data_IF_447911991144
#
_entry.id   IF_447911991144
#
_cell.length_a   1.000
_cell.length_b   1.000
_cell.length_c   1.000
_cell.angle_alpha   90.00
_cell.angle_beta   90.00
_cell.angle_gamma   90.00
#
_symmetry.space_group_name_H-M   'P 1'
#
loop_
_entity.id
_entity.type
_entity.pdbx_description
1 polymer ?
#
# COMPACT_ATOMS: atom_id res chain seq x y z
N UNK A 1 -11.89 24.42 17.62
CA UNK A 1 -10.66 24.24 16.69
C UNK A 1 -10.51 23.10 15.35
N UNK A 2 -10.28 24.26 14.77
CA UNK A 2 -9.75 23.35 13.20
C UNK A 2 -8.91 22.20 13.34
N UNK A 3 -8.98 21.26 13.63
CA UNK A 3 -7.92 19.95 13.62
C UNK A 3 -7.26 20.41 11.77
N UNK A 4 -6.09 20.85 12.05
CA UNK A 4 -4.98 20.86 11.01
C UNK A 4 -4.46 20.06 10.98
N UNK A 5 -4.22 19.05 10.05
CA UNK A 5 -3.49 17.91 9.48
C UNK A 5 -1.92 18.35 9.20
N UNK A 6 -0.74 17.47 9.78
CA UNK A 6 0.36 17.96 9.41
C UNK A 6 0.56 18.24 8.22
N UNK A 7 1.95 18.50 7.95
CA UNK A 7 1.70 19.29 6.53
C UNK A 7 2.26 18.19 5.83
N UNK A 8 1.65 18.93 3.99
CA UNK A 8 1.65 17.84 3.25
C UNK A 8 3.39 17.88 2.68
N UNK A 9 3.44 16.71 1.77
CA UNK A 9 5.12 17.08 1.07
C UNK A 9 4.70 17.34 -0.26
N UNK A 10 3.68 17.24 -0.70
CA UNK A 10 3.14 17.94 -1.93
C UNK A 10 1.67 19.00 -1.45
N UNK A 11 2.14 20.43 -2.09
CA UNK A 11 1.65 21.19 -1.38
C UNK A 11 -0.14 21.23 -2.47
N UNK A 12 -0.85 21.56 -2.24
CA UNK A 12 -2.44 21.14 -2.32
C UNK A 12 -2.31 22.45 -3.90
N UNK A 13 -2.36 21.22 -4.71
CA UNK A 13 -2.51 21.86 -6.52
C UNK A 13 -0.87 21.56 -6.99
N UNK A 14 -0.29 21.40 -6.04
CA UNK A 14 1.01 20.82 -6.89
C UNK A 14 1.25 19.51 -7.18
N UNK A 15 0.29 18.77 -7.21
CA UNK A 15 0.17 17.21 -7.32
C UNK A 15 0.24 17.17 -8.69
N UNK A 16 1.09 16.29 -9.15
CA UNK A 16 1.52 15.95 -10.74
C UNK A 16 0.50 15.24 -11.18
N UNK A 17 -0.29 15.86 -12.42
CA UNK A 17 -1.34 15.44 -12.79
C UNK A 17 -1.02 14.36 -14.10
N UNK A 18 -0.83 12.75 -14.12
CA UNK A 18 -0.58 11.83 -14.50
C UNK A 18 -1.33 11.58 -15.85
N UNK A 19 -1.22 11.37 -16.87
CA UNK A 19 -2.62 10.68 -17.60
C UNK A 19 -2.26 9.04 -17.83
N UNK A 20 -1.13 8.44 -17.84
CA UNK A 20 -0.65 6.59 -17.81
C UNK A 20 0.31 6.69 -16.67
N UNK A 21 0.03 5.96 -16.26
CA UNK A 21 1.01 5.00 -14.93
C UNK A 21 0.71 3.42 -15.36
N UNK A 22 2.23 3.07 -15.76
CA UNK A 22 2.34 1.61 -15.59
C UNK A 22 2.21 0.78 -15.13
N UNK A 23 1.55 -0.29 -15.39
CA UNK A 23 0.99 -1.08 -13.85
C UNK A 23 1.39 -2.55 -14.72
N UNK A 24 2.41 -3.34 -13.85
CA UNK A 24 2.86 -4.85 -14.68
C UNK A 24 2.51 -5.70 -13.42
N UNK A 25 1.61 -5.25 -12.87
CA UNK A 25 0.67 -6.75 -12.38
C UNK A 25 0.32 -7.25 -13.24
N UNK A 26 0.34 -8.80 -13.88
CA UNK A 26 0.30 -9.77 -14.95
C UNK A 26 -0.64 -10.41 -13.72
N UNK A 27 -1.87 -10.53 -13.52
CA UNK A 27 -2.57 -11.51 -13.16
C UNK A 27 -2.72 -13.09 -13.92
N UNK A 28 -2.26 -12.85 -14.99
CA UNK A 28 -2.86 -13.68 -15.91
C UNK A 28 -2.00 -15.38 -15.46
N UNK A 29 -0.96 -14.96 -15.06
CA UNK A 29 0.17 -16.14 -14.27
C UNK A 29 -0.62 -16.98 -13.50
N UNK A 30 -1.21 -16.12 -12.21
CA UNK A 30 -1.41 -16.28 -10.94
C UNK A 30 -2.92 -17.04 -11.48
N UNK A 31 -3.80 -17.26 -12.41
CA UNK A 31 -4.53 -17.76 -13.37
C UNK A 31 -4.48 -19.41 -13.72
N UNK A 32 -3.49 -19.06 -14.40
CA UNK A 32 -2.29 -20.12 -15.02
C UNK A 32 -2.02 -21.00 -13.69
N UNK A 33 -1.15 -20.29 -12.93
CA UNK A 33 -0.90 -21.54 -11.64
C UNK A 33 -2.07 -22.16 -11.12
N UNK A 34 -3.32 -21.60 -11.26
CA UNK A 34 -4.08 -21.75 -10.63
C UNK A 34 -4.77 -23.24 -11.17
N UNK A 35 -4.91 -22.95 -12.83
CA UNK A 35 -5.48 -24.09 -13.43
C UNK A 35 -4.73 -25.16 -13.27
N UNK A 36 -2.96 -24.91 -12.99
CA UNK A 36 -1.92 -26.04 -13.21
C UNK A 36 -1.98 -26.96 -11.84
N UNK A 37 -1.94 -26.07 -10.65
CA UNK A 37 -1.86 -26.38 -9.64
C UNK A 37 -3.12 -26.30 -8.31
N UNK A 38 -4.41 -27.00 -8.20
CA UNK A 38 -5.11 -26.22 -8.03
C UNK A 38 -5.31 -26.83 -6.78
N UNK A 39 -5.03 -27.95 -5.91
CA UNK A 39 -4.85 -28.70 -4.62
C UNK A 39 -4.01 -27.33 -3.87
N UNK A 40 -3.11 -27.44 -4.50
CA UNK A 40 -1.67 -26.71 -3.46
C UNK A 40 -1.92 -24.68 -3.59
N UNK A 41 -3.35 -24.82 -4.94
CA UNK A 41 -3.26 -23.34 -4.68
C UNK A 41 -4.19 -23.32 -3.53
N UNK A 42 -5.28 -24.12 -3.17
CA UNK A 42 -6.38 -23.95 -2.25
C UNK A 42 -5.98 -23.87 -0.45
N UNK A 43 -4.55 -24.99 -0.69
CA UNK A 43 -3.76 -24.94 0.57
C UNK A 43 -2.97 -23.18 1.03
N UNK A 44 -2.28 -23.09 -0.55
CA UNK A 44 -1.67 -21.39 -0.30
C UNK A 44 -2.96 -20.11 -0.08
N UNK A 45 -3.97 -20.15 -0.43
CA UNK A 45 -5.15 -19.55 -0.12
C UNK A 45 -5.66 -19.70 1.69
N UNK A 46 -5.35 -20.43 2.45
CA UNK A 46 -5.49 -20.87 3.33
C UNK A 46 -4.19 -20.22 4.29
N UNK A 47 -2.80 -19.98 3.88
CA UNK A 47 -1.87 -19.18 4.32
C UNK A 47 -1.87 -17.83 4.62
N UNK A 48 -1.58 -17.70 5.99
CA UNK A 48 -2.20 -16.14 6.81
C UNK A 48 -1.28 -15.19 6.21
N UNK A 49 0.13 -15.37 5.09
CA UNK A 49 0.77 -14.22 4.42
C UNK A 49 0.36 -14.08 2.83
N UNK A 50 0.24 -15.73 2.72
CA UNK A 50 -0.25 -15.41 1.12
C UNK A 50 -1.07 -15.84 0.44
N UNK A 51 -2.54 -16.04 1.62
CA UNK A 51 -4.13 -16.34 1.77
C UNK A 51 -4.61 -14.86 1.01
N UNK A 52 -3.82 -13.85 1.93
CA UNK A 52 -4.60 -12.58 1.82
C UNK A 52 -4.79 -12.04 -0.03
N UNK A 53 -3.10 -12.20 -0.31
CA UNK A 53 -2.80 -11.50 -1.72
C UNK A 53 -3.46 -12.33 -2.50
N UNK A 54 -3.28 -13.98 -2.60
CA UNK A 54 -4.35 -14.52 -3.74
C UNK A 54 -5.55 -14.12 -3.50
N UNK A 55 -5.75 -13.79 -2.20
CA UNK A 55 -7.39 -13.31 -2.38
C UNK A 55 -7.83 -12.36 -2.85
N UNK A 56 -7.18 -10.84 -3.15
CA UNK A 56 -6.96 -9.80 -4.21
C UNK A 56 -7.57 -10.33 -5.30
N UNK A 57 -6.39 -11.50 -6.04
CA UNK A 57 -7.26 -11.90 -7.15
C UNK A 57 -8.03 -12.83 -7.33
N UNK A 58 -8.83 -13.32 -6.65
CA UNK A 58 -9.93 -14.07 -6.34
C UNK A 58 -10.82 -13.44 -6.33
N UNK A 59 -11.12 -12.28 -5.59
CA UNK A 59 -12.16 -10.93 -5.25
C UNK A 59 -12.07 -10.68 -6.35
N UNK A 60 -11.24 -10.35 -7.74
CA UNK A 60 -11.07 -8.92 -8.76
C UNK A 60 -10.94 -8.46 -8.41
N UNK A 61 -10.10 -7.54 -7.24
CA UNK A 61 -9.51 -6.59 -6.73
C UNK A 61 -8.37 -5.81 -7.68
N UNK A 62 -8.42 -4.60 -7.75
CA UNK A 62 -7.69 -4.27 -9.47
C UNK A 62 -6.97 -3.22 -8.86
N UNK A 63 -6.02 -3.46 -8.77
CA UNK A 63 -4.59 -2.66 -8.66
C UNK A 63 -5.02 -1.15 -9.34
N UNK A 64 -5.32 -0.09 -9.01
CA UNK A 64 -5.19 1.10 -9.48
C UNK A 64 -4.01 2.10 -9.34
N UNK A 65 -3.06 2.23 -10.50
CA UNK A 65 -2.22 3.11 -10.25
C UNK A 65 -2.36 4.44 -9.86
N UNK A 66 -3.61 5.06 -10.47
CA UNK A 66 -4.40 6.41 -9.95
C UNK A 66 -4.62 6.67 -8.47
N UNK A 67 -5.34 5.53 -8.04
CA UNK A 67 -5.61 5.54 -6.31
C UNK A 67 -4.03 5.58 -5.47
N UNK A 68 -3.12 4.66 -6.02
CA UNK A 68 -1.75 4.70 -5.25
C UNK A 68 -0.97 6.31 -5.71
N UNK A 69 -1.07 6.38 -7.22
CA UNK A 69 -0.65 8.08 -7.46
C UNK A 69 -1.22 9.14 -6.33
N UNK A 70 -2.46 9.15 -6.08
CA UNK A 70 -3.22 10.40 -5.70
C UNK A 70 -2.42 9.73 -4.08
N UNK A 71 -2.46 8.81 -3.44
CA UNK A 71 -2.40 8.50 -1.43
C UNK A 71 -0.54 9.35 -2.18
N UNK A 72 0.05 9.05 -2.57
CA UNK A 72 1.58 9.19 -2.51
C UNK A 72 1.72 10.65 -2.99
N UNK A 73 0.61 11.52 -3.80
CA UNK A 73 0.45 12.84 -3.71
C UNK A 73 0.18 13.65 -2.75
N UNK A 74 -0.64 12.74 -1.84
CA UNK A 74 -1.42 13.33 -0.52
C UNK A 74 -0.70 12.79 0.58
N UNK A 75 0.79 12.62 0.65
CA UNK A 75 1.55 12.25 1.49
C UNK A 75 1.13 13.61 2.64
N UNK A 76 1.55 13.42 4.03
CA UNK A 76 1.51 13.77 4.88
C UNK A 76 3.39 13.89 5.44
N UNK A 77 4.25 14.81 5.83
CA UNK A 77 4.98 14.27 6.45
C UNK A 77 4.62 14.21 7.55
N UNK A 78 5.66 12.99 8.32
CA UNK A 78 5.64 12.34 9.75
C UNK A 78 6.99 11.83 9.75
N UNK A 79 7.01 12.22 11.02
CA UNK A 79 8.83 11.74 11.74
C UNK A 79 8.86 10.11 11.96
N UNK A 80 7.89 9.48 11.11
CA UNK A 80 8.56 8.05 11.34
C UNK A 80 8.69 7.47 10.13
N UNK A 81 9.80 6.91 10.01
CA UNK A 81 10.76 6.60 8.76
C UNK A 81 9.55 5.59 8.34
N UNK A 82 9.13 4.34 8.75
CA UNK A 82 8.58 3.58 8.09
C UNK A 82 7.20 3.18 8.43
N UNK A 83 6.72 4.69 8.40
CA UNK A 83 5.00 5.01 8.40
C UNK A 83 4.65 6.18 6.84
N UNK A 84 4.01 5.27 6.23
CA UNK A 84 3.15 6.60 5.06
C UNK A 84 2.27 6.89 5.56
N UNK A 85 1.87 8.53 5.71
CA UNK A 85 0.72 8.57 6.10
C UNK A 85 0.16 9.51 4.78
N UNK A 86 -0.77 9.19 4.61
CA UNK A 86 -1.49 10.05 3.12
C UNK A 86 -3.25 10.75 3.76
N UNK A 87 -3.46 11.51 2.86
CA UNK A 87 -5.07 12.40 3.33
C UNK A 87 -5.94 11.43 1.95
N UNK A 88 -7.20 10.33 2.30
CA UNK A 88 -7.73 10.01 1.78
C UNK A 88 -9.53 10.68 2.11
N UNK A 89 -10.12 11.52 1.30
CA UNK A 89 -11.47 11.71 1.65
C UNK A 89 -11.07 12.77 3.20
N UNK A 90 -10.26 13.42 3.05
CA UNK A 90 -10.54 14.25 4.55
C UNK A 90 -9.76 13.29 5.39
N UNK A 91 -9.89 12.74 5.29
CA UNK A 91 -8.89 11.88 6.21
C UNK A 91 -7.55 11.02 6.77
N UNK A 92 -6.98 10.83 7.67
CA UNK A 92 -5.42 10.40 7.44
C UNK A 92 -5.55 9.17 7.13
N UNK A 93 -5.04 8.51 6.55
CA UNK A 93 -4.77 7.22 6.24
C UNK A 93 -3.46 6.66 6.53
N UNK A 94 -2.85 5.69 7.25
CA UNK A 94 -1.44 5.37 7.69
C UNK A 94 -1.84 3.59 6.77
N UNK A 95 -0.48 3.74 6.18
CA UNK A 95 0.30 2.66 6.13
C UNK A 95 1.67 2.32 6.74
N UNK A 96 1.71 1.14 7.63
CA UNK A 96 3.31 1.29 8.24
C UNK A 96 4.03 -0.47 7.95
N UNK A 97 5.39 -0.08 8.20
CA UNK A 97 6.35 -1.40 7.79
C UNK A 97 6.10 -2.52 9.08
N UNK A 98 5.77 -1.96 10.19
CA UNK A 98 5.14 -2.96 11.35
C UNK A 98 4.48 -3.60 11.50
N UNK A 99 3.25 -2.75 10.74
CA UNK A 99 1.38 -3.39 10.63
C UNK A 99 1.45 -4.13 9.72
N UNK A 100 0.60 -3.11 8.76
CA UNK A 100 0.20 -3.34 7.47
C UNK A 100 1.55 -4.10 6.52
N UNK A 101 2.52 -4.20 6.24
CA UNK A 101 3.54 -4.89 5.70
C UNK A 101 3.78 -5.90 6.29
N UNK A 102 4.28 -5.90 7.53
CA UNK A 102 4.02 -7.43 8.64
C UNK A 102 2.79 -8.30 8.62
N UNK A 103 1.99 -7.33 8.42
CA UNK A 103 0.44 -8.73 7.93
C UNK A 103 0.23 -9.27 7.11
N UNK A 104 1.04 -8.76 5.69
CA UNK A 104 0.78 -9.03 4.30
C UNK A 104 2.43 -10.02 4.16
N UNK A 105 3.53 -9.75 4.64
CA UNK A 105 4.82 -10.58 4.51
C UNK A 105 4.94 -10.96 5.29
N UNK A 106 4.46 -11.42 6.45
CA UNK A 106 5.05 -12.22 8.05
C UNK A 106 6.56 -11.69 8.31
N UNK A 107 7.25 -10.78 7.83
CA UNK A 107 9.10 -10.40 8.24
C UNK A 107 8.98 -9.05 9.23
N UNK A 108 8.98 -9.20 10.67
CA UNK A 108 9.08 -8.16 11.38
C UNK A 108 10.13 -7.15 10.91
N UNK A 109 10.12 -5.78 10.86
CA UNK A 109 10.85 -4.78 11.06
C UNK A 109 11.42 -4.60 12.62
N UNK A 110 12.67 -4.10 12.32
CA UNK A 110 13.58 -3.93 13.62
C UNK A 110 13.15 -2.42 13.99
N UNK A 111 12.94 -2.29 15.85
CA UNK A 111 12.45 -0.66 16.35
C UNK A 111 13.62 0.10 15.71
N UNK A 112 12.87 1.52 15.37
CA UNK A 112 14.27 2.06 14.46
C UNK A 112 13.65 3.85 15.01
N UNK A 113 14.92 4.75 14.78
CA UNK A 113 14.56 5.83 15.88
C UNK A 113 13.39 7.17 14.53
N UNK A 114 13.17 8.04 15.02
CA UNK A 114 12.72 9.08 14.43
C UNK A 114 13.94 10.02 13.35
N UNK A 115 13.16 10.56 12.39
CA UNK A 115 13.64 11.71 11.45
C UNK A 115 13.16 12.21 11.92
N UNK A 116 14.26 13.33 12.15
CA UNK A 116 14.24 14.74 11.84
C UNK A 116 14.31 15.61 10.24
N UNK A 117 13.04 16.21 10.55
CA UNK A 117 13.43 16.90 8.61
C UNK A 117 13.90 18.49 8.89
N UNK A 118 14.15 19.02 10.03
CA UNK A 118 15.27 20.18 10.41
C UNK A 118 17.06 20.28 9.98
N UNK A 119 17.30 19.04 9.25
CA UNK A 119 18.20 18.90 8.66
C UNK A 119 18.57 19.36 7.32
#
# INVERSE_FOLDING_TARGET
MTYEFPQRILEEGFETQIDKINNTCRRTILEEVKGVLNIEYDEVLKDPVFGPLLAIIENKLIYSGKIIHSFICKQLKVSKLHELWFLFAKRPLRFSAQQEFHAVIGLKFKDEPDINFND
#
